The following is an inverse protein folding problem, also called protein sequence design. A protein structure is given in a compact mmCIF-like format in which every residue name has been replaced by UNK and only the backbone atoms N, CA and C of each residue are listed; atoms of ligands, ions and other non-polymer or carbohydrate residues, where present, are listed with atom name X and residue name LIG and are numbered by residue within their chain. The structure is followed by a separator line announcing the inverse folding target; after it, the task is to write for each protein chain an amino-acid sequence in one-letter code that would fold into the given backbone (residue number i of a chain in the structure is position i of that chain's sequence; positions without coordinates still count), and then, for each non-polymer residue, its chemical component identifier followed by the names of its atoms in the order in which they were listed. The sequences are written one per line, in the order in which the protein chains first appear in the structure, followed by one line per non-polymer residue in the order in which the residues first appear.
data_IF_694552017879
#
_entry.id   IF_694552017879
#
_cell.length_a   1.000
_cell.length_b   1.000
_cell.length_c   1.000
_cell.angle_alpha   90.00
_cell.angle_beta   90.00
_cell.angle_gamma   90.00
#
_symmetry.space_group_name_H-M   'P 1'
#
loop_
_entity.id
_entity.type
_entity.pdbx_description
1 polymer ?
#
# COMPACT_ATOMS: atom_id res chain seq x y z
N UNK A 1 -28.60 9.73 42.50
CA UNK A 1 -29.82 9.72 41.69
C UNK A 1 -30.16 10.38 40.88
N UNK A 2 -30.22 9.71 39.29
CA UNK A 2 -30.90 9.88 37.90
C UNK A 2 -30.35 10.67 37.10
N UNK A 3 -30.03 11.08 36.03
CA UNK A 3 -30.84 10.16 35.01
C UNK A 3 -30.42 10.31 33.65
N UNK A 4 -30.07 8.95 32.96
CA UNK A 4 -29.82 8.60 31.46
C UNK A 4 -30.85 9.74 30.75
N UNK A 5 -30.20 10.23 29.64
CA UNK A 5 -31.94 10.30 28.39
C UNK A 5 -30.92 10.42 26.91
N UNK A 6 -31.34 9.04 26.16
CA UNK A 6 -31.21 8.96 24.80
C UNK A 6 -32.15 9.88 24.75
N UNK A 7 -31.90 10.39 22.92
CA UNK A 7 -32.74 11.28 22.45
C UNK A 7 -32.50 10.09 21.03
N UNK A 8 -33.58 9.05 21.08
CA UNK A 8 -34.39 8.61 19.66
C UNK A 8 -34.97 9.58 18.49
N UNK A 9 -34.77 9.80 17.46
CA UNK A 9 -35.86 10.73 16.56
C UNK A 9 -36.24 9.82 15.64
N UNK A 10 -37.36 9.90 15.94
CA UNK A 10 -38.59 9.10 14.50
C UNK A 10 -38.59 9.99 13.33
N UNK A 11 -39.02 10.12 12.65
CA UNK A 11 -39.16 9.91 11.30
C UNK A 11 -40.32 9.93 10.55
N UNK A 12 -41.53 10.23 10.92
CA UNK A 12 -42.95 10.57 10.33
C UNK A 12 -42.91 10.98 8.82
N UNK A 13 -43.40 9.64 7.68
CA UNK A 13 -43.20 10.28 6.28
C UNK A 13 -45.22 10.47 6.30
N UNK A 14 -45.30 11.83 5.54
CA UNK A 14 -47.00 11.72 5.42
C UNK A 14 -47.14 12.50 3.51
N UNK A 15 -47.78 11.25 3.24
CA UNK A 15 -48.04 10.92 1.87
C UNK A 15 -49.71 11.89 1.85
N UNK A 16 -49.68 13.30 0.98
CA UNK A 16 -50.70 13.91 0.81
C UNK A 16 -51.37 12.43 -0.49
N UNK A 17 -52.84 12.53 -0.28
CA UNK A 17 -53.65 11.78 -0.89
C UNK A 17 -54.25 12.66 -2.20
N UNK A 18 -54.83 12.04 -3.40
CA UNK A 18 -55.52 12.96 -4.16
C UNK A 18 -56.46 12.49 -4.61
N UNK A 19 -57.84 12.57 -5.51
CA UNK A 19 -58.95 11.99 -5.01
C UNK A 19 -59.67 11.39 -6.06
N UNK A 20 -60.42 10.17 -6.28
CA UNK A 20 -61.82 10.57 -6.96
C UNK A 20 -61.60 8.87 -8.01
N UNK A 21 -62.90 7.95 -7.21
CA UNK A 21 -64.21 7.72 -8.01
C UNK A 21 -64.69 7.04 -7.15
N UNK A 22 -65.70 6.67 -7.17
CA UNK A 22 -66.47 5.83 -6.23
C UNK A 22 -66.71 4.24 -7.08
N UNK A 23 -66.59 3.55 -6.10
CA UNK A 23 -66.95 1.83 -7.07
C UNK A 23 -66.78 1.01 -5.78
N UNK A 24 -68.19 0.45 -4.98
CA UNK A 24 -68.28 -0.33 -4.16
C UNK A 24 -66.97 -1.40 -3.95
N UNK A 25 -66.76 -1.66 -2.61
CA UNK A 25 -65.45 -2.13 -2.14
C UNK A 25 -65.44 -4.02 -2.77
N UNK A 26 -65.36 -4.97 -3.52
CA UNK A 26 -65.14 -6.37 -3.79
C UNK A 26 -65.26 -6.97 -1.89
N UNK A 27 -65.45 -8.07 -1.60
CA UNK A 27 -65.58 -8.57 -0.33
C UNK A 27 -64.20 -8.98 -0.04
N UNK A 28 -63.81 -8.54 0.85
CA UNK A 28 -61.95 -8.94 1.22
C UNK A 28 -61.65 -10.41 0.84
N UNK A 29 -60.71 -10.83 0.36
CA UNK A 29 -60.11 -12.11 -0.07
C UNK A 29 -59.25 -12.36 1.07
N UNK A 30 -59.67 -13.43 2.28
CA UNK A 30 -58.42 -13.59 3.40
C UNK A 30 -57.05 -14.01 2.65
N UNK A 31 -55.96 -12.91 2.70
CA UNK A 31 -54.98 -13.79 2.37
C UNK A 31 -54.56 -13.59 3.46
N UNK A 32 -53.99 -14.79 4.21
CA UNK A 32 -53.17 -15.02 5.36
C UNK A 32 -51.42 -14.69 5.06
N UNK A 33 -51.15 -14.00 5.84
CA UNK A 33 -49.36 -13.63 5.49
C UNK A 33 -48.86 -14.98 5.62
N UNK A 34 -48.21 -14.89 4.43
CA UNK A 34 -47.16 -15.66 5.05
C UNK A 34 -46.13 -15.63 5.57
N UNK A 35 -45.23 -15.76 6.54
CA UNK A 35 -44.52 -15.74 7.65
C UNK A 35 -43.60 -16.49 7.35
N UNK A 36 -42.66 -16.12 6.20
CA UNK A 36 -41.54 -16.21 5.47
C UNK A 36 -40.85 -14.99 6.23
N UNK A 37 -39.96 -15.65 7.57
CA UNK A 37 -38.93 -14.20 8.24
C UNK A 37 -37.91 -14.19 6.88
N UNK A 38 -37.90 -13.03 6.56
CA UNK A 38 -36.58 -12.33 5.87
C UNK A 38 -35.44 -13.19 6.62
N UNK A 39 -34.72 -14.22 5.77
CA UNK A 39 -33.14 -14.11 6.17
C UNK A 39 -32.33 -13.46 6.39
N UNK A 40 -31.94 -12.47 7.15
CA UNK A 40 -31.26 -11.18 7.89
C UNK A 40 -29.93 -12.11 6.43
N UNK A 41 -29.24 -11.32 5.60
CA UNK A 41 -28.56 -11.28 5.10
C UNK A 41 -27.58 -11.73 6.33
N UNK A 42 -26.17 -12.97 6.11
CA UNK A 42 -25.27 -12.87 7.08
C UNK A 42 -24.69 -11.86 6.57
N UNK A 43 -24.25 -11.55 7.94
CA UNK A 43 -22.83 -10.25 8.15
C UNK A 43 -21.71 -10.80 6.82
N UNK A 44 -21.64 -10.00 5.88
CA UNK A 44 -20.24 -10.82 5.33
C UNK A 44 -19.18 -9.84 6.56
N UNK A 45 -18.01 -10.95 6.77
CA UNK A 45 -17.09 -10.59 8.01
C UNK A 45 -16.73 -9.09 7.56
N UNK A 46 -17.21 -8.51 8.71
CA UNK A 46 -17.27 -7.13 8.70
C UNK A 46 -15.18 -6.98 8.15
N UNK A 47 -15.01 -6.32 7.22
CA UNK A 47 -14.05 -5.78 7.13
C UNK A 47 -13.62 -4.96 8.36
N UNK A 48 -12.73 -5.80 8.70
CA UNK A 48 -12.18 -5.10 10.17
C UNK A 48 -11.12 -3.51 9.69
N UNK A 49 -11.76 -2.69 9.88
CA UNK A 49 -10.59 -1.94 9.51
C UNK A 49 -8.96 -1.99 10.14
N UNK A 50 -8.74 -2.80 9.24
CA UNK A 50 -7.13 -3.40 9.66
C UNK A 50 -6.13 -2.03 9.07
N UNK A 51 -5.84 -1.37 10.27
CA UNK A 51 -5.02 -0.02 10.90
C UNK A 51 -3.20 -1.06 10.54
N UNK A 52 -3.56 -2.62 10.35
CA UNK A 52 -2.25 -2.88 11.04
C UNK A 52 -1.08 -2.82 9.33
N UNK A 53 -1.40 -2.19 8.07
CA UNK A 53 -0.64 -2.10 7.47
C UNK A 53 -0.43 -3.10 6.48
N UNK A 54 0.17 -2.94 5.40
CA UNK A 54 0.70 -4.51 4.05
C UNK A 54 2.13 -3.83 4.28
N UNK A 55 3.08 -5.58 4.03
CA UNK A 55 4.53 -5.49 3.83
C UNK A 55 4.76 -5.00 2.61
N UNK A 56 5.76 -4.86 1.32
CA UNK A 56 6.24 -4.77 0.44
C UNK A 56 6.20 -5.87 -0.54
N UNK A 57 5.66 -7.25 -0.22
CA UNK A 57 5.28 -8.51 -0.39
C UNK A 57 3.59 -9.03 -0.54
N UNK A 58 3.01 -8.10 0.35
CA UNK A 58 1.51 -8.72 0.27
C UNK A 58 0.90 -8.08 -0.69
N UNK A 59 1.48 -7.39 -1.74
CA UNK A 59 0.38 -7.14 -3.52
C UNK A 59 1.54 -7.14 -4.45
N UNK A 60 2.56 -7.87 -4.15
CA UNK A 60 3.42 -7.69 -5.38
C UNK A 60 2.58 -8.22 -6.25
N UNK A 61 2.21 -9.43 -6.71
CA UNK A 61 1.76 -10.45 -7.71
C UNK A 61 0.65 -9.46 -8.35
N UNK A 62 -0.03 -8.72 -7.56
CA UNK A 62 -1.85 -8.02 -7.73
C UNK A 62 -0.74 -6.38 -8.93
N UNK A 63 0.07 -6.20 -8.08
CA UNK A 63 0.85 -4.64 -9.12
C UNK A 63 1.54 -5.02 -9.84
N UNK A 64 2.19 -6.18 -10.06
CA UNK A 64 3.04 -6.58 -11.31
C UNK A 64 1.87 -6.94 -12.19
N UNK A 65 0.77 -7.62 -11.92
CA UNK A 65 -0.55 -7.98 -12.95
C UNK A 65 -0.99 -6.55 -13.30
N UNK A 66 -0.91 -5.33 -12.84
CA UNK A 66 -1.80 -3.93 -12.87
C UNK A 66 -0.24 -3.00 -14.09
N UNK A 67 1.01 -3.63 -13.41
CA UNK A 67 1.69 -2.70 -14.33
C UNK A 67 1.77 -4.06 -15.74
N UNK A 68 1.79 -5.07 -16.24
CA UNK A 68 1.43 -5.70 -17.66
C UNK A 68 0.53 -4.81 -18.05
N UNK A 69 -0.66 -4.88 -17.51
CA UNK A 69 -1.66 -4.26 -18.25
C UNK A 69 -1.36 -2.97 -18.66
N UNK A 70 -0.45 -2.14 -17.80
CA UNK A 70 0.25 -1.24 -18.83
C UNK A 70 1.23 -0.99 -19.39
N UNK A 71 2.10 -2.68 -19.71
CA UNK A 71 2.95 -2.93 -20.30
C UNK A 71 3.29 -3.98 -20.40
N UNK A 72 3.35 -5.15 -21.37
CA UNK A 72 3.40 -6.43 -21.10
C UNK A 72 4.56 -6.99 -20.76
N UNK A 73 6.12 -5.61 -21.04
CA UNK A 73 7.12 -6.56 -20.88
C UNK A 73 7.55 -5.18 -19.59
N UNK A 74 6.63 -5.01 -18.67
CA UNK A 74 7.11 -4.25 -17.76
C UNK A 74 7.76 -5.05 -16.35
N UNK A 75 9.35 -4.26 -16.34
CA UNK A 75 9.47 -4.76 -15.45
C UNK A 75 9.86 -4.01 -13.94
N UNK A 76 9.98 -4.60 -12.60
CA UNK A 76 10.18 -3.41 -11.46
C UNK A 76 11.46 -3.46 -11.45
N UNK A 77 11.72 -2.06 -11.41
CA UNK A 77 12.91 -1.28 -10.60
C UNK A 77 13.06 -0.61 -9.39
N UNK A 78 12.13 -0.45 -8.70
CA UNK A 78 11.87 -0.46 -7.16
C UNK A 78 10.29 -0.68 -6.58
N UNK A 79 10.97 -0.75 -5.17
CA UNK A 79 9.52 -1.03 -4.24
C UNK A 79 10.05 0.23 -2.98
N UNK A 80 8.71 1.16 -2.65
CA UNK A 80 8.97 2.15 -2.18
C UNK A 80 7.93 2.46 -1.17
N UNK A 81 8.07 3.09 -0.17
CA UNK A 81 7.61 3.66 1.04
C UNK A 81 7.76 4.73 1.66
N UNK A 82 6.91 6.23 1.83
CA UNK A 82 7.57 6.88 2.69
C UNK A 82 7.06 7.45 4.08
N UNK A 83 7.79 8.14 4.94
CA UNK A 83 7.51 7.99 6.40
C UNK A 83 6.83 6.50 6.96
N UNK A 84 8.04 6.17 6.71
CA UNK A 84 7.94 4.64 7.36
C UNK A 84 8.29 5.01 8.68
N UNK A 85 6.96 4.17 9.70
CA UNK A 85 7.43 4.15 10.83
C UNK A 85 7.50 2.72 11.75
N UNK A 86 7.41 2.06 10.65
CA UNK A 86 7.72 0.39 10.84
C UNK A 86 8.35 -0.12 9.76
N UNK A 87 8.02 -1.80 9.38
CA UNK A 87 8.06 -2.19 8.01
C UNK A 87 6.70 -2.67 7.32
N UNK A 88 5.63 -2.19 7.90
CA UNK A 88 4.28 -2.28 7.59
C UNK A 88 3.71 -1.31 7.10
N UNK A 89 2.50 -0.55 6.22
CA UNK A 89 2.27 0.81 5.70
C UNK A 89 1.05 0.46 5.15
N UNK A 90 0.40 1.55 4.98
CA UNK A 90 -0.86 1.93 4.48
C UNK A 90 -0.69 1.39 2.92
N UNK A 91 0.53 1.73 2.54
CA UNK A 91 0.71 1.44 1.08
C UNK A 91 2.05 1.63 0.61
N UNK A 92 2.18 0.73 -0.39
CA UNK A 92 3.30 0.53 -1.25
C UNK A 92 3.50 1.04 -2.56
N UNK A 93 4.66 1.47 -2.87
CA UNK A 93 4.34 1.69 -4.73
C UNK A 93 5.89 0.58 -5.08
N UNK A 94 5.36 0.32 -6.25
CA UNK A 94 6.51 -0.58 -7.21
C UNK A 94 6.55 0.26 -8.42
N UNK A 95 7.71 1.13 -8.26
CA UNK A 95 7.95 1.46 -9.30
C UNK A 95 8.40 0.27 -10.88
N UNK A 96 8.22 0.83 -12.11
CA UNK A 96 7.54 -0.29 -12.77
C UNK A 96 8.19 0.51 -14.44
N UNK A 97 9.12 -0.07 -15.34
CA UNK A 97 9.49 0.68 -16.53
C UNK A 97 9.22 -0.24 -17.73
N UNK A 98 8.78 0.00 -19.37
CA UNK A 98 9.10 -0.66 -19.83
C UNK A 98 9.99 -0.35 -21.43
N UNK A 99 10.99 -1.15 -21.25
CA UNK A 99 12.04 -0.84 -22.17
C UNK A 99 11.61 -0.64 -23.72
N UNK A 100 10.64 -1.47 -24.24
CA UNK A 100 9.97 -0.92 -25.48
C UNK A 100 9.74 0.47 -25.29
N UNK A 101 8.98 0.68 -24.50
CA UNK A 101 8.05 2.07 -24.63
C UNK A 101 9.06 3.40 -23.80
N UNK A 102 10.33 2.99 -23.26
CA UNK A 102 11.07 3.99 -22.63
C UNK A 102 11.08 4.91 -21.74
N UNK A 103 9.55 3.91 -20.67
CA UNK A 103 8.71 4.81 -20.15
C UNK A 103 9.16 4.01 -18.76
N UNK A 104 8.45 4.87 -17.94
CA UNK A 104 8.04 4.45 -15.87
C UNK A 104 7.11 4.77 -15.94
N UNK A 105 6.32 3.89 -15.17
CA UNK A 105 5.43 4.15 -14.27
C UNK A 105 5.22 3.67 -12.37
N UNK A 106 4.16 4.47 -12.19
CA UNK A 106 3.88 3.74 -10.40
C UNK A 106 2.71 3.21 -10.57
N UNK A 107 2.61 1.69 -9.95
CA UNK A 107 1.68 1.45 -9.05
C UNK A 107 1.93 1.58 -7.77
N UNK A 108 0.46 1.91 -6.96
CA UNK A 108 0.41 1.86 -5.28
C UNK A 108 -0.47 0.60 -5.60
N UNK A 109 -0.17 0.02 -4.30
CA UNK A 109 -1.26 -0.29 -3.18
C UNK A 109 -1.18 -0.34 -2.33
N UNK A 110 -2.39 -0.62 -1.88
CA UNK A 110 -2.83 -0.12 -0.50
C UNK A 110 -3.31 -1.49 0.54
N UNK A 111 -3.20 -0.76 1.52
CA UNK A 111 -3.51 -1.87 2.79
C UNK A 111 -5.06 -2.55 2.63
N UNK A 112 -6.17 -1.55 1.82
CA UNK A 112 -7.41 -2.26 1.75
C UNK A 112 -7.39 -3.02 0.54
N UNK A 113 -6.31 -3.73 0.27
CA UNK A 113 -6.54 -4.77 -1.35
C UNK A 113 -6.06 -3.93 -2.73
N UNK A 114 -7.02 -2.42 -2.83
CA UNK A 114 -6.48 -1.39 -3.57
C UNK A 114 -5.53 -1.62 -4.64
N UNK A 115 -5.05 -2.13 -5.83
CA UNK A 115 -4.08 -1.78 -6.77
C UNK A 115 -4.41 -0.91 -7.73
N UNK A 116 -3.56 -0.02 -8.47
CA UNK A 116 -3.84 1.09 -9.31
C UNK A 116 -2.35 1.72 -9.91
N UNK A 117 -2.74 1.86 -10.97
CA UNK A 117 -1.50 2.44 -11.66
C UNK A 117 -1.84 4.05 -11.48
N UNK A 118 -0.66 4.55 -10.75
CA UNK A 118 -0.62 6.44 -10.61
C UNK A 118 0.02 6.90 -11.07
N UNK A 119 0.85 6.76 -12.27
CA UNK A 119 1.74 7.26 -13.40
C UNK A 119 2.96 8.10 -12.42
N UNK A 120 3.97 8.26 -13.63
CA UNK A 120 5.07 9.07 -12.96
C UNK A 120 5.43 9.78 -13.71
N UNK A 121 4.73 10.54 -14.78
CA UNK A 121 5.24 11.07 -16.34
C UNK A 121 5.68 10.52 -17.26
N UNK A 122 5.88 11.28 -18.36
CA UNK A 122 6.31 10.00 -19.98
C UNK A 122 7.92 10.24 -20.14
N UNK A 123 8.65 10.67 -19.45
CA UNK A 123 9.83 9.96 -19.27
C UNK A 123 10.57 10.01 -18.12
N UNK A 124 11.35 8.45 -18.09
CA UNK A 124 12.26 8.17 -17.11
C UNK A 124 13.88 7.89 -17.48
N UNK A 125 14.85 8.02 -16.64
CA UNK A 125 15.81 7.60 -16.59
C UNK A 125 15.41 5.38 -16.78
N UNK A 126 16.04 5.35 -17.49
CA UNK A 126 15.35 3.25 -17.61
C UNK A 126 16.83 2.83 -16.01
N UNK A 127 16.44 2.07 -15.23
CA UNK A 127 16.66 1.69 -14.16
C UNK A 127 17.48 0.07 -14.42
N UNK A 128 17.97 0.08 -13.63
CA UNK A 128 18.57 -1.46 -13.55
C UNK A 128 17.16 -2.42 -12.69
N UNK A 129 16.97 -3.37 -13.17
CA UNK A 129 15.68 -4.29 -12.83
C UNK A 129 15.79 -4.22 -11.26
N UNK A 130 15.06 -4.48 -10.49
CA UNK A 130 15.43 -5.51 -9.14
C UNK A 130 14.69 -7.06 -9.36
N UNK A 131 15.04 -7.71 -8.54
CA UNK A 131 14.77 -8.83 -8.51
C UNK A 131 12.96 -8.95 -7.88
N UNK A 132 11.97 -9.93 -8.12
CA UNK A 132 10.58 -10.03 -7.37
C UNK A 132 10.76 -11.02 -6.34
N UNK A 133 11.97 -11.48 -6.11
CA UNK A 133 12.05 -12.78 -5.00
C UNK A 133 12.85 -12.21 -4.02
N UNK A 134 12.60 -11.37 -3.23
CA UNK A 134 12.98 -10.47 -2.30
C UNK A 134 12.62 -11.23 -1.03
N UNK A 135 13.33 -10.71 0.04
CA UNK A 135 12.84 -10.90 1.47
C UNK A 135 12.15 -10.13 1.44
N UNK A 136 10.83 -10.00 2.35
CA UNK A 136 9.79 -8.61 2.75
C UNK A 136 10.23 -7.83 3.50
N UNK A 137 9.64 -6.74 3.62
CA UNK A 137 9.57 -5.48 4.17
C UNK A 137 9.86 -5.35 5.77
N UNK A 138 9.71 -6.63 6.39
CA UNK A 138 9.69 -6.87 8.05
C UNK A 138 11.26 -7.56 8.44
N UNK A 139 11.91 -8.41 7.37
CA UNK A 139 12.78 -9.02 7.28
C UNK A 139 13.81 -8.55 7.20
N UNK A 140 13.97 -7.30 6.26
CA UNK A 140 14.93 -6.43 6.16
C UNK A 140 15.08 -5.23 7.16
N UNK A 141 14.01 -4.74 7.64
CA UNK A 141 13.91 -4.12 8.91
C UNK A 141 14.57 -4.40 10.31
N UNK A 142 14.04 -5.60 10.44
CA UNK A 142 14.92 -6.66 11.61
C UNK A 142 16.73 -6.77 11.50
N UNK A 143 16.76 -6.63 9.94
CA UNK A 143 18.28 -6.81 9.87
C UNK A 143 18.93 -5.48 9.99
N UNK A 144 18.54 -4.36 9.48
CA UNK A 144 18.63 -3.22 9.70
C UNK A 144 19.41 -3.00 11.20
N UNK A 145 17.99 -3.30 11.91
CA UNK A 145 17.85 -3.02 13.29
C UNK A 145 18.88 -3.33 13.96
N UNK A 146 18.82 -4.69 14.29
CA UNK A 146 20.26 -5.82 14.74
C UNK A 146 21.26 -5.16 14.21
N UNK A 147 21.18 -4.73 12.84
CA UNK A 147 22.74 -4.37 12.79
C UNK A 147 23.03 -2.27 13.23
N UNK A 148 21.78 -2.21 14.06
CA UNK A 148 22.19 -0.43 14.35
C UNK A 148 21.31 0.40 13.94
N UNK A 149 20.31 0.63 13.16
CA UNK A 149 19.56 1.21 12.52
C UNK A 149 18.37 1.67 13.58
N UNK A 150 18.73 3.13 13.67
CA UNK A 150 17.93 3.64 14.45
C UNK A 150 16.84 4.75 13.63
N UNK A 151 15.35 4.58 13.50
CA UNK A 151 14.43 4.77 12.37
C UNK A 151 13.74 6.43 12.79
N UNK A 152 14.41 6.44 13.94
CA UNK A 152 13.97 7.86 15.00
C UNK A 152 12.04 7.84 14.73
N UNK A 153 11.97 9.23 14.56
CA UNK A 153 10.20 9.49 13.98
C UNK A 153 9.97 9.33 12.69
N UNK A 154 10.93 9.52 11.81
CA UNK A 154 10.85 9.53 10.13
C UNK A 154 11.45 8.31 9.28
N UNK A 155 11.39 7.13 8.63
CA UNK A 155 12.62 6.56 8.14
C UNK A 155 11.66 5.97 6.70
N UNK A 156 12.44 6.35 5.70
CA UNK A 156 12.16 5.88 4.56
C UNK A 156 13.01 4.41 3.79
N UNK A 157 11.56 3.40 3.37
CA UNK A 157 12.35 2.32 2.88
C UNK A 157 11.74 1.91 1.68
N UNK A 158 13.16 1.21 0.90
CA UNK A 158 12.62 0.89 -0.67
C UNK A 158 14.03 0.39 -0.95
N UNK A 159 13.63 -0.65 -2.04
CA UNK A 159 14.16 -1.79 -2.48
C UNK A 159 14.54 -1.30 -3.83
N UNK A 160 16.28 -1.20 -4.24
CA UNK A 160 16.80 -0.32 -5.74
C UNK A 160 17.71 -1.14 -6.04
N UNK A 161 18.36 -0.67 -6.74
CA UNK A 161 19.83 -1.10 -7.28
C UNK A 161 20.51 0.33 -7.16
N UNK A 162 21.39 0.34 -5.95
CA UNK A 162 22.32 1.62 -5.11
C UNK A 162 23.83 1.25 -5.57
N UNK A 163 24.19 2.28 -5.93
CA UNK A 163 25.84 2.76 -6.36
C UNK A 163 25.70 3.55 -4.95
N UNK A 164 26.79 3.42 -4.61
CA UNK A 164 27.38 4.07 -3.18
C UNK A 164 28.95 3.94 -2.92
N UNK A 165 29.62 4.90 -2.35
CA UNK A 165 30.79 4.83 -2.25
C UNK A 165 31.26 3.77 -1.03
N UNK A 166 30.19 3.28 -0.01
CA UNK A 166 30.49 1.86 0.96
C UNK A 166 30.22 0.67 0.17
N UNK A 167 29.64 0.87 -1.15
CA UNK A 167 29.83 0.08 -1.80
C UNK A 167 30.73 -0.34 -3.20
N UNK A 168 31.92 -1.88 -2.71
CA UNK A 168 32.46 -1.86 -3.59
C UNK A 168 31.92 -1.93 -5.25
N UNK A 169 30.67 -2.48 -5.42
CA UNK A 169 30.24 -2.47 -7.05
C UNK A 169 28.40 -2.09 -6.27
N UNK A 170 27.81 -1.45 -7.79
CA UNK A 170 26.21 -1.28 -7.50
C UNK A 170 25.79 -2.76 -7.36
N UNK A 171 24.77 -2.42 -6.13
CA UNK A 171 24.12 -4.00 -6.22
C UNK A 171 22.65 -3.50 -5.62
N UNK A 172 21.62 -4.32 -5.76
CA UNK A 172 20.49 -4.31 -5.61
C UNK A 172 21.05 -4.31 -3.21
N UNK A 173 19.69 -3.35 -2.92
CA UNK A 173 19.66 -3.29 -1.46
C UNK A 173 18.33 -2.60 -0.89
N UNK A 174 17.27 -3.66 -0.18
CA UNK A 174 16.94 -2.81 0.86
C UNK A 174 17.33 -1.94 1.38
N UNK A 175 16.71 -0.24 1.20
CA UNK A 175 17.53 0.73 1.35
C UNK A 175 16.82 1.35 2.48
N UNK A 176 17.33 1.45 3.40
CA UNK A 176 16.52 1.65 5.17
C UNK A 176 17.47 3.45 5.30
N UNK A 177 16.59 4.35 5.41
CA UNK A 177 17.01 5.97 5.72
C UNK A 177 16.12 6.42 6.93
N UNK A 178 16.57 7.26 7.62
CA UNK A 178 15.75 8.03 8.72
C UNK A 178 16.93 9.20 9.23
N UNK A 179 16.07 10.27 9.55
CA UNK A 179 16.12 11.42 9.74
C UNK A 179 17.51 11.15 10.76
N UNK A 180 17.34 9.84 11.88
CA UNK A 180 17.85 9.74 13.26
C UNK A 180 19.57 9.30 12.57
N UNK A 181 19.65 8.28 12.48
CA UNK A 181 20.90 8.10 11.49
C UNK A 181 21.34 9.10 10.80
N UNK A 182 21.41 10.43 10.65
CA UNK A 182 21.69 11.45 9.88
C UNK A 182 22.70 11.72 10.64
N UNK A 183 24.13 12.20 9.98
CA UNK A 183 25.49 12.90 10.40
C UNK A 183 25.00 14.12 10.26
N UNK A 184 24.28 14.86 11.62
CA UNK A 184 24.17 16.48 12.02
C UNK A 184 25.06 17.65 11.13
N UNK A 185 26.74 17.10 11.89
CA UNK A 185 27.99 17.66 11.28
C UNK A 185 27.98 17.86 10.13
N UNK A 186 27.39 17.03 8.87
CA UNK A 186 27.65 16.85 7.64
C UNK A 186 26.32 16.84 6.76
N UNK A 187 25.20 17.06 7.17
CA UNK A 187 23.91 17.16 6.42
C UNK A 187 23.54 15.71 5.94
N UNK A 188 24.32 14.60 6.21
CA UNK A 188 24.35 13.93 5.11
C UNK A 188 23.58 12.54 5.76
N UNK A 189 22.30 12.70 5.37
CA UNK A 189 21.48 11.14 5.59
C UNK A 189 21.84 10.07 5.09
N UNK A 190 22.56 9.03 6.12
CA UNK A 190 22.98 7.70 5.67
C UNK A 190 22.05 7.15 5.73
N UNK A 191 22.10 6.14 4.42
CA UNK A 191 21.72 4.34 4.68
C UNK A 191 22.02 3.13 5.08
N UNK A 192 21.31 2.26 5.04
CA UNK A 192 21.46 0.84 5.60
C UNK A 192 20.96 -0.01 4.27
N UNK A 193 21.84 -0.62 3.40
CA UNK A 193 21.94 -2.14 2.89
C UNK A 193 21.69 -3.02 3.48
N UNK A 194 20.61 -3.37 3.38
CA UNK A 194 20.32 -5.07 3.69
C UNK A 194 20.06 -5.52 2.13
N UNK A 195 20.49 -6.88 2.58
CA UNK A 195 20.72 -7.98 0.74
C UNK A 195 19.60 -7.91 0.63
N UNK A 196 18.85 -8.26 -0.49
CA UNK A 196 17.24 -8.04 -0.95
C UNK A 196 17.04 -9.81 -0.75
N UNK A 197 18.08 -10.49 -1.73
CA UNK A 197 18.31 -12.04 -1.60
C UNK A 197 17.82 -12.74 0.09
N UNK A 198 19.27 -12.02 0.77
CA UNK A 198 19.60 -13.00 1.82
C UNK A 198 18.96 -12.36 3.48
N UNK A 199 18.17 -11.01 3.33
CA UNK A 199 17.88 -10.52 4.42
C UNK A 199 19.40 -10.36 5.36
N UNK A 200 20.30 -10.03 4.88
CA UNK A 200 21.79 -10.12 5.41
C UNK A 200 22.26 -8.40 5.70
N UNK A 201 22.30 -7.70 6.67
CA UNK A 201 22.55 -6.35 6.08
C UNK A 201 23.98 -6.70 5.94
N UNK A 202 24.25 -5.30 4.95
CA UNK A 202 25.41 -5.44 4.31
C UNK A 202 26.30 -4.15 4.57
N UNK A 203 25.73 -2.76 4.80
CA UNK A 203 26.84 -2.13 5.31
C UNK A 203 25.81 -0.74 5.19
N UNK A 204 26.25 0.11 5.79
CA UNK A 204 26.16 1.41 6.20
C UNK A 204 26.48 2.64 4.88
N UNK A 205 25.40 2.91 3.88
CA UNK A 205 25.83 3.78 3.30
C UNK A 205 26.40 5.05 3.47
N UNK A 206 27.11 5.72 2.86
CA UNK A 206 27.79 7.03 3.01
C UNK A 206 27.24 8.23 2.77
N UNK A 207 25.64 7.84 2.15
CA UNK A 207 24.72 9.17 2.17
C UNK A 207 25.15 10.10 0.82
N UNK A 208 26.40 9.20 -0.26
CA UNK A 208 26.61 10.37 -1.39
C UNK A 208 25.88 9.08 -2.48
N UNK A 209 25.12 7.85 -2.57
CA UNK A 209 25.11 7.09 -3.16
C UNK A 209 23.87 7.60 -4.37
N UNK A 210 23.29 7.11 -5.29
CA UNK A 210 22.92 6.95 -6.39
C UNK A 210 21.94 6.25 -7.02
N UNK A 211 20.71 5.37 -8.00
CA UNK A 211 20.16 4.61 -8.14
C UNK A 211 21.12 4.06 -9.62
N UNK A 212 21.01 2.74 -9.66
CA UNK A 212 21.90 2.44 -10.76
C UNK A 212 20.82 2.52 -12.85
N UNK A 213 21.29 3.47 -12.96
CA UNK A 213 20.49 3.34 -14.72
C UNK A 213 20.88 2.00 -14.90
N UNK A 214 19.80 1.72 -16.71
CA UNK A 214 20.16 0.56 -17.65
C UNK A 214 20.86 0.95 -18.15
N UNK A 215 22.20 0.78 -18.11
CA UNK A 215 23.23 0.93 -19.44
C UNK A 215 22.84 0.45 -20.66
#
# INVERSE_FOLDING_TARGET
MTSTRMFLYTLVAAALGACGDGGKPPPAADVAPDTAAPVAPTPAPAAEDGTDGITARAMLDEALAEAQKWAPDAELVGVATSLADGPRHAFWFYDVQSRARGACTRIRALASGRVENVGTGEECVLMKPVATGFVDSPQAWDAARAAGFDPGDSAQFGLRFQRDEALPQARECWVLWSDADGDEATGLTRGWCVDPASGQFVTRLSGKGRQEPLR
#
